data_IF_928723112165
#
_entry.id   IF_928723112165
#
_cell.length_a   1.000
_cell.length_b   1.000
_cell.length_c   1.000
_cell.angle_alpha   90.00
_cell.angle_beta   90.00
_cell.angle_gamma   90.00
#
_symmetry.space_group_name_H-M   'P 1'
#
loop_
_entity.id
_entity.type
_entity.pdbx_description
1 polymer ?
#
# COMPACT_ATOMS: atom_id res chain seq x y z
N UNK A 1 34.94 17.64 2.14
CA UNK A 1 33.89 17.54 1.50
C UNK A 1 33.45 16.32 0.60
N UNK A 2 33.63 14.57 1.18
CA UNK A 2 33.35 13.66 0.29
C UNK A 2 31.76 13.56 0.13
N UNK A 3 31.74 13.59 -1.71
CA UNK A 3 30.05 13.64 -1.84
C UNK A 3 30.62 11.81 -1.72
N UNK A 4 29.66 10.67 -1.23
CA UNK A 4 29.59 9.51 -1.34
C UNK A 4 28.21 9.35 -2.25
N UNK A 5 28.99 8.33 -3.35
CA UNK A 5 28.05 8.29 -4.37
C UNK A 5 27.10 6.97 -3.88
N UNK A 6 26.29 7.02 -3.37
CA UNK A 6 26.07 5.36 -3.36
C UNK A 6 24.73 5.18 -4.50
N UNK A 7 25.38 4.33 -5.25
CA UNK A 7 24.95 3.16 -6.06
C UNK A 7 24.01 2.50 -6.22
N UNK A 8 22.53 2.56 -6.49
CA UNK A 8 21.98 1.25 -6.19
C UNK A 8 22.44 0.35 -7.29
N UNK A 9 22.74 -0.99 -6.42
CA UNK A 9 23.10 -2.09 -7.35
C UNK A 9 21.88 -3.06 -7.47
N UNK A 10 21.65 -3.26 -8.95
CA UNK A 10 20.79 -3.70 -9.41
C UNK A 10 21.14 -4.92 -9.72
N UNK A 11 20.85 -6.19 -9.42
CA UNK A 11 21.34 -6.93 -9.54
C UNK A 11 20.56 -7.55 -10.33
N UNK A 12 20.74 -8.04 -11.19
CA UNK A 12 20.03 -8.40 -12.41
C UNK A 12 20.12 -10.12 -12.56
N UNK A 13 19.26 -11.04 -12.19
CA UNK A 13 19.24 -12.12 -12.31
C UNK A 13 18.46 -12.65 -13.68
N UNK A 14 18.99 -13.14 -14.60
CA UNK A 14 18.55 -13.45 -15.98
C UNK A 14 17.55 -14.73 -15.96
N UNK A 15 16.75 -14.60 -15.17
CA UNK A 15 15.11 -15.50 -15.32
C UNK A 15 14.11 -14.36 -16.01
N UNK A 16 13.51 -15.14 -17.03
CA UNK A 16 12.75 -14.12 -17.92
C UNK A 16 11.38 -13.47 -16.54
N UNK A 17 11.09 -12.20 -16.55
CA UNK A 17 10.44 -12.31 -15.36
C UNK A 17 9.12 -12.58 -15.80
N UNK A 18 8.34 -13.13 -14.99
CA UNK A 18 7.08 -13.87 -15.13
C UNK A 18 5.99 -12.38 -15.74
N UNK A 19 5.02 -12.86 -16.08
CA UNK A 19 3.69 -12.14 -17.09
C UNK A 19 3.65 -10.82 -16.11
N UNK A 20 3.17 -11.49 -14.25
CA UNK A 20 2.74 -10.65 -13.75
C UNK A 20 3.90 -9.98 -12.95
N UNK A 21 5.38 -10.41 -12.83
CA UNK A 21 6.16 -9.58 -12.06
C UNK A 21 6.68 -8.60 -12.78
N UNK A 22 6.22 -8.42 -14.83
CA UNK A 22 6.34 -7.49 -15.65
C UNK A 22 5.00 -6.03 -14.93
N UNK A 23 3.99 -6.45 -14.61
CA UNK A 23 2.66 -6.15 -14.52
C UNK A 23 3.04 -5.25 -12.85
N UNK A 24 3.59 -5.65 -12.50
CA UNK A 24 3.85 -4.93 -10.89
C UNK A 24 4.74 -3.87 -10.95
N UNK A 25 6.09 -4.34 -11.55
CA UNK A 25 7.33 -3.36 -12.16
C UNK A 25 6.42 -2.16 -12.56
N UNK A 26 5.73 -2.49 -13.83
CA UNK A 26 5.29 -1.19 -14.33
C UNK A 26 4.56 -0.39 -13.34
N UNK A 27 3.36 -0.63 -12.86
CA UNK A 27 2.95 -0.07 -11.72
C UNK A 27 3.54 0.75 -11.04
N UNK A 28 4.62 -0.02 -10.17
CA UNK A 28 5.43 0.66 -9.79
C UNK A 28 6.53 1.72 -9.80
N UNK A 29 6.99 1.54 -11.06
CA UNK A 29 7.32 2.45 -12.11
C UNK A 29 6.41 3.82 -12.32
N UNK A 30 5.29 3.68 -13.13
CA UNK A 30 3.89 4.56 -12.74
C UNK A 30 3.86 5.33 -11.13
N UNK A 31 3.59 4.53 -10.35
CA UNK A 31 3.47 4.75 -8.61
C UNK A 31 4.45 6.02 -8.09
N UNK A 32 5.91 5.34 -8.40
CA UNK A 32 7.24 6.29 -8.03
C UNK A 32 7.01 7.46 -9.06
N UNK A 33 6.85 7.26 -10.23
CA UNK A 33 6.88 8.96 -11.02
C UNK A 33 6.47 9.86 -10.41
N UNK A 34 4.92 9.35 -9.62
CA UNK A 34 4.44 10.33 -8.32
C UNK A 34 5.48 10.68 -7.33
N UNK A 35 5.55 12.24 -6.94
CA UNK A 35 6.38 12.59 -5.94
C UNK A 35 6.01 12.58 -4.44
N UNK A 36 4.33 12.79 -4.35
CA UNK A 36 3.92 12.54 -3.29
C UNK A 36 3.90 11.18 -2.87
N UNK A 37 3.85 9.77 -3.96
CA UNK A 37 3.96 8.40 -3.37
C UNK A 37 5.57 8.21 -3.21
N UNK A 38 6.67 8.75 -3.67
CA UNK A 38 7.89 8.49 -2.79
C UNK A 38 7.93 9.05 -1.83
N UNK A 39 7.61 10.35 -0.89
CA UNK A 39 7.65 10.89 -0.02
C UNK A 39 6.66 9.85 0.84
N UNK A 40 5.59 9.10 0.23
CA UNK A 40 5.26 8.41 0.73
C UNK A 40 6.04 7.02 1.61
N UNK A 41 6.46 7.01 0.51
CA UNK A 41 7.67 5.55 0.51
C UNK A 41 8.60 5.96 1.77
N UNK A 42 9.36 6.92 1.79
CA UNK A 42 10.36 7.66 2.32
C UNK A 42 10.44 7.98 3.44
N UNK A 43 8.71 8.23 4.08
CA UNK A 43 8.26 8.31 5.48
C UNK A 43 8.24 6.60 6.10
N UNK A 44 7.45 5.50 5.66
CA UNK A 44 7.61 4.55 5.79
C UNK A 44 9.03 3.74 6.02
N UNK A 45 9.71 4.06 5.34
CA UNK A 45 11.47 3.36 5.07
C UNK A 45 12.23 3.75 6.16
N UNK A 46 11.32 4.95 7.27
CA UNK A 46 12.19 5.39 8.35
C UNK A 46 12.03 4.75 9.36
N UNK A 47 10.81 3.64 9.48
CA UNK A 47 10.85 2.44 10.42
C UNK A 47 11.62 0.84 9.63
N UNK A 48 11.90 1.07 8.64
CA UNK A 48 12.86 -0.36 8.00
C UNK A 48 12.52 0.07 6.51
N UNK A 49 13.31 -1.22 5.58
CA UNK A 49 13.10 -1.06 4.18
C UNK A 49 11.59 -1.78 4.03
N UNK A 50 11.32 -1.67 2.70
CA UNK A 50 9.98 -2.13 2.22
C UNK A 50 10.42 -2.70 1.40
N UNK A 51 9.87 -4.24 1.04
CA UNK A 51 9.49 -4.92 -0.32
C UNK A 51 7.95 -4.73 -1.11
N UNK A 52 7.96 -5.18 -2.43
CA UNK A 52 6.83 -5.78 -3.09
C UNK A 52 6.77 -6.29 -3.49
N UNK A 53 5.81 -7.11 -3.45
CA UNK A 53 6.20 -8.93 -3.57
C UNK A 53 4.69 -9.44 -4.50
N UNK A 54 4.82 -10.38 -5.58
CA UNK A 54 3.65 -11.11 -5.50
C UNK A 54 3.36 -12.31 -4.61
N UNK A 55 2.37 -12.14 -4.62
CA UNK A 55 1.81 -13.50 -3.88
C UNK A 55 0.99 -13.96 -4.87
N UNK A 56 0.93 -15.56 -5.13
CA UNK A 56 0.34 -16.83 -6.10
C UNK A 56 -0.54 -17.46 -4.95
N UNK A 57 -0.48 -17.17 -3.60
CA UNK A 57 -1.13 -18.26 -2.90
C UNK A 57 -3.13 -18.12 -2.51
N UNK A 58 -3.44 -18.93 -2.13
CA UNK A 58 -4.46 -19.19 -2.36
C UNK A 58 -5.21 -18.83 -1.14
N UNK A 59 -5.27 -18.67 0.40
CA UNK A 59 -5.07 -18.03 1.11
C UNK A 59 -5.37 -16.79 1.27
N UNK A 60 -4.18 -16.23 0.68
CA UNK A 60 -4.34 -14.95 0.35
C UNK A 60 -5.08 -14.29 -1.09
N UNK A 61 -5.82 -14.93 -1.31
CA UNK A 61 -6.63 -14.81 -2.45
C UNK A 61 -8.50 -13.66 -2.07
N UNK A 62 -8.36 -13.50 -1.17
CA UNK A 62 -9.49 -12.84 -0.23
C UNK A 62 -9.07 -11.10 -0.55
N UNK A 63 -7.50 -10.68 -1.05
CA UNK A 63 -7.72 -9.30 -0.66
C UNK A 63 -6.77 -9.05 -2.03
N UNK A 64 -6.73 -8.24 -3.19
CA UNK A 64 -6.13 -7.88 -3.88
C UNK A 64 -4.54 -7.41 -3.91
N UNK A 65 -4.49 -6.69 -2.75
CA UNK A 65 -3.23 -6.46 -1.84
C UNK A 65 -3.40 -6.56 -0.27
N UNK A 66 -2.25 -6.29 0.65
CA UNK A 66 -2.04 -6.38 1.95
C UNK A 66 -0.67 -5.63 1.86
N UNK A 67 -0.64 -4.79 3.54
CA UNK A 67 0.70 -4.83 4.06
C UNK A 67 0.99 -5.94 5.11
N UNK A 68 2.26 -6.63 4.97
CA UNK A 68 2.48 -7.66 5.88
C UNK A 68 3.64 -6.75 6.89
N UNK A 69 3.70 -6.47 7.95
CA UNK A 69 3.46 -5.59 9.05
C UNK A 69 5.00 -6.65 9.42
N UNK A 70 4.67 -7.77 9.63
CA UNK A 70 5.95 -8.29 10.29
C UNK A 70 7.38 -8.13 9.08
N UNK A 71 7.08 -8.77 8.12
CA UNK A 71 8.18 -9.02 6.81
C UNK A 71 8.06 -7.89 6.02
N UNK A 72 7.57 -6.41 6.39
CA UNK A 72 7.82 -5.35 5.82
C UNK A 72 7.29 -5.62 4.34
N UNK A 73 6.09 -5.97 3.93
CA UNK A 73 6.48 -6.48 2.37
C UNK A 73 4.95 -5.97 1.96
N UNK A 74 4.50 -5.49 0.66
CA UNK A 74 3.20 -4.45 0.55
C UNK A 74 3.41 -6.18 -0.76
N UNK A 75 2.71 -7.12 -0.18
CA UNK A 75 1.74 -8.53 -1.40
C UNK A 75 0.92 -7.68 -2.02
N UNK A 76 0.92 -8.51 -3.30
CA UNK A 76 0.17 -7.56 -4.06
C UNK A 76 -0.36 -9.39 -5.29
N UNK A 77 -1.73 -9.50 -5.36
CA UNK A 77 -2.74 -10.37 -6.07
C UNK A 77 -2.98 -9.80 -6.98
N UNK A 78 -1.85 -10.60 -8.38
CA UNK A 78 -1.99 -9.66 -9.92
C UNK A 78 -3.22 -10.62 -10.42
N UNK A 79 -3.77 -11.29 -10.04
CA UNK A 79 -4.64 -12.22 -10.47
C UNK A 79 -6.34 -11.64 -9.98
N UNK A 80 -6.16 -10.83 -8.96
CA UNK A 80 -7.59 -10.07 -8.16
C UNK A 80 -7.56 -9.01 -9.61
N UNK A 81 -6.41 -8.24 -10.00
CA UNK A 81 -6.52 -6.84 -10.41
C UNK A 81 -7.10 -6.63 -11.82
N UNK A 82 -7.44 -6.59 -12.57
CA UNK A 82 -8.04 -6.51 -13.85
C UNK A 82 -7.64 -5.79 -14.60
N UNK A 83 -6.75 -4.97 -14.36
CA UNK A 83 -6.32 -3.78 -15.28
C UNK A 83 -5.05 -3.13 -14.24
N UNK A 84 -4.67 -2.24 -14.53
CA UNK A 84 -3.21 -1.67 -14.10
C UNK A 84 -3.42 -0.64 -12.94
N UNK A 85 -4.58 -0.15 -13.14
CA UNK A 85 -5.03 0.98 -12.38
C UNK A 85 -5.59 0.68 -11.26
N UNK A 86 -6.22 -0.47 -10.81
CA UNK A 86 -6.59 -1.30 -9.93
C UNK A 86 -5.43 -1.76 -8.83
N UNK A 87 -4.48 -2.03 -9.65
CA UNK A 87 -3.26 -2.83 -9.30
C UNK A 87 -2.61 -1.81 -8.50
N UNK A 88 -2.39 -0.36 -9.02
CA UNK A 88 -1.66 0.74 -8.70
C UNK A 88 -2.69 1.39 -7.42
N UNK A 89 -4.59 0.87 -7.60
CA UNK A 89 -4.93 1.88 -6.73
C UNK A 89 -4.99 0.73 -4.96
N UNK A 90 -4.51 -0.12 -4.82
CA UNK A 90 -4.15 -1.32 -4.22
C UNK A 90 -2.70 -0.41 -3.31
N UNK A 91 -2.21 -0.74 -4.48
CA UNK A 91 -0.37 -0.43 -4.28
C UNK A 91 -0.65 0.79 -3.37
N UNK A 92 -1.23 1.48 -3.69
CA UNK A 92 -1.47 3.03 -2.83
C UNK A 92 -2.16 3.03 -1.38
N UNK A 93 -3.00 2.47 -1.30
CA UNK A 93 -3.82 2.37 0.17
C UNK A 93 -2.83 0.85 0.59
N UNK A 94 -2.25 0.51 -0.04
CA UNK A 94 -1.46 -0.29 1.56
C UNK A 94 -0.12 0.26 1.62
N UNK A 95 0.61 1.40 0.95
CA UNK A 95 1.63 2.58 1.19
C UNK A 95 0.69 3.28 2.55
N UNK A 96 -0.06 3.78 2.04
CA UNK A 96 -1.10 4.02 3.66
C UNK A 96 -1.10 3.31 4.56
N UNK A 97 -1.50 2.10 4.47
CA UNK A 97 -1.61 0.87 5.99
C UNK A 97 0.01 1.07 6.44
N UNK A 98 0.73 1.03 5.73
CA UNK A 98 1.71 0.72 6.25
C UNK A 98 2.77 1.71 6.61
N UNK A 99 2.28 3.51 6.37
CA UNK A 99 2.50 4.13 7.12
C UNK A 99 2.02 4.24 8.60
N UNK A 100 0.82 3.47 8.34
CA UNK A 100 0.03 3.59 10.28
C UNK A 100 0.63 2.57 10.67
N UNK A 101 0.99 1.39 10.22
CA UNK A 101 2.05 0.27 11.31
C UNK A 101 1.96 0.93 12.71
N UNK A 102 2.49 1.41 13.47
CA UNK A 102 2.75 1.85 14.99
C UNK A 102 1.68 2.08 15.42
N UNK A 103 0.75 2.47 14.87
CA UNK A 103 -0.91 3.07 15.17
C UNK A 103 -1.58 1.61 15.18
N UNK A 104 -1.63 0.76 14.15
CA UNK A 104 -2.15 -0.38 14.17
C UNK A 104 -1.45 -1.32 15.30
N UNK A 105 -0.35 -1.46 15.59
CA UNK A 105 0.32 -1.95 16.75
C UNK A 105 -0.20 -1.83 17.87
N UNK A 106 -0.04 -0.28 17.93
CA UNK A 106 -0.66 0.09 19.75
C UNK A 106 -2.15 -0.51 20.16
N UNK A 107 -2.98 -0.21 18.73
CA UNK A 107 -4.19 -0.70 19.12
C UNK A 107 -4.23 -2.39 19.11
N UNK A 108 -3.50 -2.98 18.37
CA UNK A 108 -3.50 -4.52 19.06
C UNK A 108 -2.77 -4.84 20.51
N UNK A 109 -1.37 -3.93 21.03
CA UNK A 109 -1.18 -4.38 22.11
C UNK A 109 -2.68 -3.97 23.03
N UNK A 110 -3.37 -2.64 22.67
CA UNK A 110 -4.34 -2.33 23.61
C UNK A 110 -5.61 -3.34 23.58
N UNK A 111 -5.51 -3.77 22.91
CA UNK A 111 -6.72 -4.60 22.69
C UNK A 111 -6.37 -6.41 23.55
N UNK A 112 -5.47 -6.55 23.28
CA UNK A 112 -4.12 -7.44 23.72
C UNK A 112 -4.33 -7.58 25.10
N UNK A 113 -4.13 -6.54 26.27
CA UNK A 113 -3.97 -6.18 27.05
C UNK A 113 -5.32 -5.64 27.88
N UNK A 114 -6.45 -5.89 27.31
CA UNK A 114 -7.95 -5.73 27.78
C UNK A 114 -8.01 -3.70 28.22
N UNK A 115 -7.03 -3.16 27.35
CA UNK A 115 -7.27 -2.07 27.81
C UNK A 115 -8.41 -0.85 26.75
N UNK A 116 -8.90 -1.54 25.86
CA UNK A 116 -9.67 -1.00 24.99
C UNK A 116 -10.87 -1.77 24.80
N UNK A 117 -12.13 -1.88 24.90
CA UNK A 117 -13.45 -2.41 24.24
C UNK A 117 -13.14 -2.77 22.87
N UNK A 118 -13.57 -4.26 22.84
CA UNK A 118 -14.15 -4.68 21.52
C UNK A 118 -14.48 -3.67 20.46
N UNK A 119 -15.61 -2.82 20.28
CA UNK A 119 -16.16 -1.81 20.09
C UNK A 119 -15.10 -0.84 19.57
N UNK A 120 -14.69 -0.17 20.83
CA UNK A 120 -13.94 0.83 20.43
C UNK A 120 -12.64 0.33 19.12
N UNK A 121 -12.37 -0.57 19.94
CA UNK A 121 -10.90 -1.26 18.99
C UNK A 121 -11.43 -1.46 17.33
N UNK A 122 -12.59 -2.15 16.94
CA UNK A 122 -13.25 -2.07 15.70
C UNK A 122 -13.10 -0.59 14.75
N UNK A 123 -14.21 0.38 15.55
CA UNK A 123 -14.12 1.37 15.43
C UNK A 123 -12.94 2.79 15.26
N UNK A 124 -11.89 2.59 15.99
CA UNK A 124 -10.42 3.10 15.82
C UNK A 124 -9.77 2.49 14.02
N UNK A 125 -9.73 1.22 14.26
CA UNK A 125 -9.28 0.17 13.16
C UNK A 125 -10.26 0.60 11.96
N UNK A 126 -11.36 0.81 11.92
CA UNK A 126 -12.15 1.38 10.70
C UNK A 126 -12.01 2.91 10.52
N UNK A 127 -11.80 3.51 11.73
CA UNK A 127 -11.63 5.10 11.32
C UNK A 127 -10.16 5.03 10.74
N UNK A 128 -9.05 4.13 10.81
CA UNK A 128 -7.41 4.34 10.09
C UNK A 128 -8.03 3.77 8.61
N UNK A 129 -8.44 2.76 8.37
CA UNK A 129 -9.08 2.11 6.72
C UNK A 129 -9.68 3.09 6.22
N UNK A 130 -10.95 4.01 7.01
CA UNK A 130 -10.97 5.25 6.25
C UNK A 130 -10.15 6.04 5.92
N UNK A 131 -9.42 7.06 6.59
CA UNK A 131 -8.53 8.25 6.72
C UNK A 131 -7.55 7.09 5.51
N UNK A 132 -7.00 5.86 5.68
CA UNK A 132 -6.24 5.37 4.58
C UNK A 132 -6.63 5.12 3.41
N UNK A 133 -8.16 5.03 2.85
CA UNK A 133 -8.63 5.08 1.73
C UNK A 133 -9.38 6.63 1.17
N UNK A 134 -9.10 7.34 1.81
CA UNK A 134 -9.52 9.25 1.57
C UNK A 134 -7.43 9.39 1.24
N UNK A 135 -6.77 8.77 1.88
CA UNK A 135 -5.21 9.24 1.49
C UNK A 135 -5.32 8.93 -0.40
N UNK A 136 -5.32 7.80 -0.18
CA UNK A 136 -5.18 6.70 -1.35
C UNK A 136 -5.73 7.24 -2.67
N UNK A 137 -7.24 7.62 -2.35
CA UNK A 137 -7.89 7.90 -3.35
C UNK A 137 -7.38 9.50 -3.81
N UNK A 138 -7.02 10.41 -2.64
CA UNK A 138 -6.49 11.63 -3.09
C UNK A 138 -5.43 11.56 -3.87
N UNK A 139 -4.92 10.90 -3.60
CA UNK A 139 -3.07 10.35 -4.36
C UNK A 139 -2.91 9.42 -5.72
N UNK A 140 -4.36 8.84 -5.91
CA UNK A 140 -4.65 8.34 -7.12
C UNK A 140 -5.13 9.50 -8.08
N UNK A 141 -6.34 10.14 -7.48
CA UNK A 141 -6.26 11.57 -8.65
C UNK A 141 -5.43 12.00 -9.04
N UNK A 142 -4.66 12.34 -8.06
CA UNK A 142 -3.15 13.48 -8.23
C UNK A 142 -2.54 12.60 -9.57
N UNK A 143 -2.50 11.43 -9.55
CA UNK A 143 -1.68 10.45 -10.54
C UNK A 143 -2.58 10.61 -12.04
N UNK A 144 -3.63 10.28 -11.67
CA UNK A 144 -5.06 10.73 -13.19
C UNK A 144 -4.98 12.20 -13.30
N UNK A 145 -4.86 12.65 -12.90
CA UNK A 145 -4.73 14.11 -13.46
C UNK A 145 -3.34 14.99 -13.58
N UNK A 146 -2.69 13.83 -13.17
CA UNK A 146 -1.31 14.76 -14.15
C UNK A 146 -0.93 13.57 -15.45
N UNK A 147 -1.97 12.58 -16.02
CA UNK A 147 -1.50 11.78 -16.58
C UNK A 147 -0.59 10.51 -16.48
N UNK A 148 -0.44 10.25 -15.59
CA UNK A 148 0.28 9.12 -14.64
C UNK A 148 -0.07 7.94 -14.44
N UNK A 149 -1.39 7.70 -13.96
CA UNK A 149 -1.70 7.00 -13.86
C UNK A 149 -3.23 6.74 -14.57
N UNK A 150 -4.18 5.59 -14.97
CA UNK A 150 -5.02 5.31 -16.02
C UNK A 150 -6.25 5.70 -14.82
N UNK A 151 -7.37 6.23 -15.23
CA UNK A 151 -8.76 6.43 -14.43
C UNK A 151 -9.10 5.47 -13.78
N UNK A 152 -8.88 3.79 -14.39
CA UNK A 152 -9.21 2.73 -13.14
C UNK A 152 -8.30 3.01 -11.86
N UNK A 153 -7.10 3.59 -12.29
CA UNK A 153 -6.50 3.64 -10.62
C UNK A 153 -7.23 4.44 -8.98
N UNK A 154 -8.65 4.74 -9.97
CA UNK A 154 -9.06 6.07 -8.80
C UNK A 154 -10.45 4.88 -7.45
N UNK A 155 -10.11 4.71 -6.23
CA UNK A 155 -10.49 4.89 -5.20
C UNK A 155 -12.04 4.98 -5.01
N UNK A 156 -12.90 4.24 -4.65
CA UNK A 156 -13.90 4.17 -4.17
C UNK A 156 -13.67 4.69 -2.78
N UNK A 157 -14.77 6.02 -2.27
CA UNK A 157 -14.74 6.59 -0.98
C UNK A 157 -15.97 6.97 -0.60
N UNK A 158 -15.83 6.35 0.72
CA UNK A 158 -17.54 6.67 1.77
C UNK A 158 -17.31 8.52 1.85
N UNK A 159 -18.32 9.22 1.68
CA UNK A 159 -18.51 10.62 2.09
C UNK A 159 -17.95 11.11 3.48
N UNK A 160 -18.61 9.78 4.37
CA UNK A 160 -18.22 10.10 5.51
C UNK A 160 -17.70 9.20 6.30
N UNK A 161 -16.89 8.93 7.39
CA UNK A 161 -16.82 7.72 8.37
C UNK A 161 -17.99 7.04 8.69
N UNK A 162 -19.45 7.26 9.24
CA UNK A 162 -20.32 6.69 9.30
C UNK A 162 -20.65 6.09 8.47
N UNK A 163 -20.99 6.42 7.64
CA UNK A 163 -21.16 5.35 6.17
C UNK A 163 -19.91 4.19 5.60
N UNK A 164 -18.97 4.61 6.48
CA UNK A 164 -18.21 3.55 5.69
C UNK A 164 -18.27 2.29 7.41
N UNK A 165 -18.79 2.93 8.27
CA UNK A 165 -18.63 1.87 9.87
C UNK A 165 -19.64 1.07 9.68
N UNK A 166 -21.02 1.49 8.85
CA UNK A 166 -22.31 0.23 9.19
C UNK A 166 -22.63 0.27 7.91
#
# INVERSE_FOLDING_TARGET
MHKTLIGLILVVFLSAASPHQNRLDHALQRVFKLPEAKMLLAEIEKEGPVSFELIEDHEASKFGAFWDLEDRVIAVNPSFHKDEGSMIGSILFEMQNAKRSQEFHTLFEKAERGLIDKESYVRAVEYIEYTNSKAASSMADMGIQQGLFPWTAGLPTYKNFEEHYY
#
